data_IF_830619505253
#
_entry.id   IF_830619505253
#
_cell.length_a   1.000
_cell.length_b   1.000
_cell.length_c   1.000
_cell.angle_alpha   90.00
_cell.angle_beta   90.00
_cell.angle_gamma   90.00
#
_symmetry.space_group_name_H-M   'P 1'
#
loop_
_entity.id
_entity.type
_entity.pdbx_description
1 polymer ?
#
# COMPACT_ATOMS: atom_id res chain seq x y z
N UNK A 1 -4.85 -13.43 27.32
CA UNK A 1 -3.66 -13.34 27.13
C UNK A 1 -3.56 -12.59 25.47
N UNK A 2 -2.27 -12.19 25.85
CA UNK A 2 -2.31 -11.44 24.11
C UNK A 2 -1.38 -12.26 23.17
N UNK A 3 -2.29 -13.13 22.06
CA UNK A 3 -1.40 -13.74 20.90
C UNK A 3 -0.07 -13.56 20.21
N UNK A 4 0.48 -14.13 20.74
CA UNK A 4 1.94 -14.06 19.65
C UNK A 4 2.14 -13.65 18.23
N UNK A 5 2.97 -13.16 17.97
CA UNK A 5 3.01 -12.51 16.87
C UNK A 5 3.03 -13.24 15.46
N UNK A 6 3.81 -14.74 15.85
CA UNK A 6 3.51 -15.71 14.91
C UNK A 6 2.47 -16.55 14.89
N UNK A 7 1.45 -16.34 15.77
CA UNK A 7 0.39 -16.77 16.36
C UNK A 7 -0.93 -16.59 15.48
N UNK A 8 -0.71 -14.89 15.77
CA UNK A 8 -1.30 -14.10 14.96
C UNK A 8 -1.15 -14.12 13.52
N UNK A 9 -0.07 -14.08 13.04
CA UNK A 9 0.02 -14.14 11.73
C UNK A 9 -0.47 -15.55 10.84
N UNK A 10 -0.29 -16.38 11.59
CA UNK A 10 -1.07 -17.54 11.19
C UNK A 10 -2.62 -17.99 11.08
N UNK A 11 -2.99 -17.45 12.10
CA UNK A 11 -4.53 -16.98 11.92
C UNK A 11 -5.42 -16.18 10.95
N UNK A 12 -4.81 -14.76 11.24
CA UNK A 12 -5.02 -13.52 10.87
C UNK A 12 -4.45 -12.78 10.08
N UNK A 13 -3.39 -13.22 9.68
CA UNK A 13 -2.31 -12.87 8.96
C UNK A 13 -2.72 -11.89 7.70
N UNK A 14 -3.36 -12.37 6.65
CA UNK A 14 -3.74 -12.51 5.76
C UNK A 14 -5.55 -11.73 5.66
N UNK A 15 -6.13 -12.38 6.78
CA UNK A 15 -7.60 -11.59 7.09
C UNK A 15 -7.58 -10.19 7.58
N UNK A 16 -5.93 -9.56 8.08
CA UNK A 16 -6.46 -8.17 8.73
C UNK A 16 -5.44 -7.57 7.45
N UNK A 17 -4.56 -8.23 6.37
CA UNK A 17 -4.49 -7.54 5.20
C UNK A 17 -5.58 -7.35 4.25
N UNK A 18 -6.86 -8.38 4.02
CA UNK A 18 -8.11 -8.15 3.73
C UNK A 18 -9.24 -6.52 4.38
N UNK A 19 -8.80 -6.60 5.40
CA UNK A 19 -9.92 -5.97 6.41
C UNK A 19 -9.28 -4.40 6.06
N UNK A 20 -7.84 -5.22 6.31
CA UNK A 20 -7.13 -3.40 5.78
C UNK A 20 -7.39 -2.33 4.60
N UNK A 21 -7.69 -3.53 3.58
CA UNK A 21 -7.85 -2.70 2.29
C UNK A 21 -9.87 -1.89 2.89
N UNK A 22 -10.46 -2.33 3.83
CA UNK A 22 -11.44 -1.57 3.68
C UNK A 22 -11.45 -0.23 4.70
N UNK A 23 -10.36 0.06 5.32
CA UNK A 23 -10.15 0.97 6.08
C UNK A 23 -10.48 2.71 5.86
N UNK A 24 -11.45 3.25 5.99
CA UNK A 24 -11.92 4.37 5.20
C UNK A 24 -13.12 3.87 4.46
N UNK A 25 -13.61 3.20 4.01
CA UNK A 25 -14.63 2.22 2.62
C UNK A 25 -15.76 1.65 3.58
N UNK A 26 -17.20 1.76 2.71
CA UNK A 26 -17.76 1.28 3.05
C UNK A 26 -17.67 -0.26 3.11
N UNK A 27 -18.47 -1.41 4.19
CA UNK A 27 -17.95 -2.71 3.90
C UNK A 27 -19.64 -3.20 3.20
N UNK A 28 -19.40 -2.92 1.70
CA UNK A 28 -20.60 -2.87 0.74
C UNK A 28 -21.11 -4.28 -0.56
N UNK A 29 -19.77 -4.78 -0.05
CA UNK A 29 -20.42 -6.34 -0.99
C UNK A 29 -21.51 -7.09 -0.95
N UNK A 30 -21.81 -7.22 -2.11
CA UNK A 30 -22.89 -8.29 -2.24
C UNK A 30 -22.64 -9.39 -2.49
N UNK A 31 -23.41 -10.52 -2.85
CA UNK A 31 -23.14 -11.82 -3.11
C UNK A 31 -22.74 -12.01 -4.12
N UNK A 32 -23.70 -11.12 -5.24
CA UNK A 32 -23.10 -11.18 -6.57
C UNK A 32 -22.25 -10.06 -7.21
N UNK A 33 -21.76 -8.93 -6.03
CA UNK A 33 -20.92 -7.48 -6.82
C UNK A 33 -20.43 -7.38 -5.43
N UNK A 34 -18.60 -7.57 -5.49
CA UNK A 34 -17.67 -7.02 -4.84
C UNK A 34 -17.36 -6.07 -4.55
N UNK A 35 -17.38 -4.87 -3.41
CA UNK A 35 -16.92 -3.58 -3.42
C UNK A 35 -15.76 -3.22 -3.72
N UNK A 36 -15.71 -1.77 -3.95
CA UNK A 36 -14.02 -1.68 -4.69
C UNK A 36 -12.97 -1.83 -3.67
N UNK A 37 -13.12 -1.47 -2.69
CA UNK A 37 -12.12 -2.29 -1.27
C UNK A 37 -12.00 -3.76 -1.64
N UNK A 38 -12.85 -5.08 -1.49
CA UNK A 38 -12.21 -5.98 -2.55
C UNK A 38 -12.04 -6.20 -3.67
N UNK A 39 -11.98 -4.94 -4.98
CA UNK A 39 -11.63 -4.70 -5.97
C UNK A 39 -10.13 -4.75 -6.01
N UNK A 40 -9.85 -3.53 -5.23
CA UNK A 40 -8.23 -3.06 -5.35
C UNK A 40 -7.75 -3.89 -4.39
N UNK A 41 -8.37 -4.62 -3.60
CA UNK A 41 -7.55 -5.75 -2.87
C UNK A 41 -7.42 -6.97 -3.62
N UNK A 42 -8.04 -7.58 -4.46
CA UNK A 42 -8.07 -8.25 -5.37
C UNK A 42 -6.88 -8.31 -6.61
N UNK A 43 -7.41 -6.90 -7.15
CA UNK A 43 -6.07 -6.61 -7.51
C UNK A 43 -4.82 -6.52 -7.87
N UNK A 44 -4.51 -5.87 -6.42
CA UNK A 44 -3.46 -5.47 -6.23
C UNK A 44 -2.50 -6.94 -6.02
N UNK A 45 -3.02 -7.53 -4.94
CA UNK A 45 -3.14 -9.56 -4.32
C UNK A 45 -2.27 -9.94 -5.41
N UNK A 46 -3.90 -10.00 -6.26
CA UNK A 46 -3.33 -11.41 -7.83
C UNK A 46 -1.45 -10.82 -8.44
N UNK A 47 -1.71 -9.48 -8.50
CA UNK A 47 -0.38 -9.18 -9.42
C UNK A 47 1.04 -9.45 -8.49
N UNK A 48 0.94 -8.98 -7.19
CA UNK A 48 2.10 -9.17 -6.07
C UNK A 48 2.18 -10.12 -5.09
N UNK A 49 0.90 -11.15 -4.98
CA UNK A 49 1.04 -12.31 -3.75
C UNK A 49 0.07 -13.21 -3.72
N UNK A 50 0.04 -13.94 -5.13
CA UNK A 50 -1.51 -14.56 -5.69
C UNK A 50 -1.54 -15.99 -4.74
N UNK A 51 -0.61 -16.20 -4.33
CA UNK A 51 -0.45 -17.64 -3.31
C UNK A 51 -1.38 -16.77 -1.92
N UNK A 52 -1.47 -15.38 -1.74
CA UNK A 52 -2.07 -15.46 -0.34
C UNK A 52 -3.71 -15.51 -0.30
N UNK A 53 -3.94 -15.33 -1.68
CA UNK A 53 -5.53 -15.29 -1.75
C UNK A 53 -6.39 -16.61 -1.15
N UNK A 54 -5.53 -17.58 -1.38
CA UNK A 54 -6.11 -19.36 -0.64
C UNK A 54 -6.36 -19.07 0.65
N UNK A 55 -5.56 -18.37 1.53
CA UNK A 55 -4.94 -18.23 2.84
C UNK A 55 -5.97 -17.17 3.30
N UNK A 56 -6.16 -16.26 2.53
CA UNK A 56 -6.95 -15.01 3.31
C UNK A 56 -8.44 -15.67 3.54
N UNK A 57 -9.02 -16.28 1.78
CA UNK A 57 -10.32 -16.93 2.24
C UNK A 57 -10.45 -17.99 2.83
N UNK A 58 -9.45 -19.02 3.20
CA UNK A 58 -9.42 -19.61 4.58
C UNK A 58 -9.79 -18.78 5.88
N UNK A 59 -8.79 -18.16 6.18
CA UNK A 59 -8.84 -17.43 7.38
C UNK A 59 -9.89 -16.70 7.62
N UNK A 60 -10.58 -15.76 6.51
CA UNK A 60 -12.02 -14.97 6.96
C UNK A 60 -12.72 -16.18 6.74
N UNK A 61 -13.10 -17.19 6.41
CA UNK A 61 -13.88 -18.30 6.79
C UNK A 61 -14.24 -18.69 8.27
N UNK A 62 -12.65 -19.13 8.52
CA UNK A 62 -12.34 -20.01 9.89
C UNK A 62 -13.36 -18.89 10.83
N UNK A 63 -12.65 -17.53 10.36
CA UNK A 63 -13.29 -16.15 11.34
C UNK A 63 -14.87 -15.94 11.49
N UNK A 64 -15.38 -16.23 10.23
CA UNK A 64 -16.17 -16.27 10.20
C UNK A 64 -17.39 -17.16 10.75
N UNK A 65 -16.85 -18.45 10.67
CA UNK A 65 -17.70 -19.54 11.14
C UNK A 65 -17.93 -19.38 12.83
N UNK A 66 -16.65 -19.48 13.18
CA UNK A 66 -16.35 -19.23 14.67
C UNK A 66 -15.84 -18.16 15.26
N UNK A 67 -17.09 -17.13 15.02
CA UNK A 67 -17.18 -15.65 15.64
C UNK A 67 -16.78 -15.80 17.56
N UNK A 68 -15.79 -14.88 17.71
CA UNK A 68 -15.52 -14.94 19.41
C UNK A 68 -16.22 -14.27 19.95
N UNK A 69 -16.69 -15.00 21.40
CA UNK A 69 -17.50 -13.97 22.10
C UNK A 69 -16.76 -12.84 22.65
N UNK A 70 -17.57 -11.50 22.92
CA UNK A 70 -16.77 -10.33 23.04
C UNK A 70 -15.80 -10.40 24.14
N UNK A 71 -15.87 -11.29 25.26
CA UNK A 71 -15.07 -11.51 26.56
C UNK A 71 -13.77 -11.49 25.83
N UNK A 72 -13.76 -12.44 24.79
CA UNK A 72 -12.30 -13.04 24.14
C UNK A 72 -11.57 -12.11 23.11
N UNK A 73 -12.31 -11.47 22.75
CA UNK A 73 -11.90 -10.17 21.92
C UNK A 73 -11.32 -9.82 22.76
N UNK A 74 -12.22 -8.88 23.57
CA UNK A 74 -11.27 -7.93 24.94
C UNK A 74 -9.90 -8.77 25.45
N UNK A 75 -9.79 -9.85 25.50
CA UNK A 75 -8.58 -10.29 26.01
C UNK A 75 -7.49 -10.64 25.26
N UNK A 76 -7.71 -10.22 23.75
CA UNK A 76 -6.56 -10.24 22.72
C UNK A 76 -6.64 -11.36 22.08
N UNK A 77 -7.15 -12.21 22.32
CA UNK A 77 -7.49 -13.70 22.03
C UNK A 77 -7.96 -13.97 20.43
N UNK A 78 -8.31 -12.67 20.07
CA UNK A 78 -8.64 -12.65 18.64
C UNK A 78 -8.83 -11.75 17.89
N UNK A 79 -8.48 -11.31 16.62
CA UNK A 79 -8.63 -10.14 15.49
C UNK A 79 -9.71 -9.35 15.58
N UNK A 80 -9.95 -8.09 15.78
CA UNK A 80 -10.59 -7.07 16.35
C UNK A 80 -10.58 -6.57 14.81
N UNK A 81 -11.96 -6.80 14.44
CA UNK A 81 -12.46 -6.38 12.89
C UNK A 81 -12.70 -5.27 13.31
N UNK A 82 -12.05 -3.75 12.52
CA UNK A 82 -12.23 -2.56 12.55
C UNK A 82 -13.51 -2.24 12.20
N UNK A 83 -14.22 -0.79 12.83
CA UNK A 83 -15.16 -0.11 12.37
C UNK A 83 -14.85 0.07 10.65
N UNK A 84 -16.13 -0.96 10.25
CA UNK A 84 -16.37 -0.87 8.24
C UNK A 84 -17.87 -0.25 8.44
N UNK A 85 -18.29 0.66 9.67
CA UNK A 85 -19.57 1.09 9.33
C UNK A 85 -20.81 0.08 9.54
N UNK A 86 -20.53 -1.46 9.46
CA UNK A 86 -21.54 -2.42 10.28
C UNK A 86 -22.01 -2.65 11.16
N UNK A 87 -23.15 -3.24 11.35
CA UNK A 87 -23.60 -3.63 12.86
C UNK A 87 -23.22 -4.83 13.04
N UNK A 88 -22.73 -4.99 14.73
CA UNK A 88 -21.78 -6.42 14.89
C UNK A 88 -22.47 -7.60 14.51
N UNK A 89 -23.85 -7.30 14.41
CA UNK A 89 -24.57 -8.71 13.58
C UNK A 89 -24.68 -9.12 12.48
N UNK A 90 -24.53 -8.08 11.34
CA UNK A 90 -24.19 -8.08 10.17
C UNK A 90 -22.31 -8.91 9.57
N UNK A 91 -21.55 -8.48 10.76
CA UNK A 91 -20.32 -8.46 9.89
C UNK A 91 -20.05 -9.84 9.41
N UNK A 92 -20.52 -10.97 10.27
CA UNK A 92 -20.31 -12.41 10.19
C UNK A 92 -20.61 -13.21 8.81
N UNK A 93 -21.90 -12.11 8.59
CA UNK A 93 -22.78 -12.60 7.07
C UNK A 93 -21.40 -12.09 6.03
N UNK A 94 -21.32 -10.97 5.88
CA UNK A 94 -20.44 -10.26 5.31
C UNK A 94 -19.12 -10.88 5.03
N UNK A 95 -18.17 -11.09 6.11
CA UNK A 95 -17.20 -12.02 6.07
C UNK A 95 -17.18 -13.02 5.44
N UNK A 96 -18.83 -13.98 5.43
CA UNK A 96 -18.81 -15.36 4.24
C UNK A 96 -18.74 -14.61 3.12
N UNK A 97 -19.55 -13.57 2.78
CA UNK A 97 -19.85 -13.00 1.34
C UNK A 97 -18.46 -12.51 0.56
N UNK A 98 -17.64 -11.65 1.43
CA UNK A 98 -15.92 -11.94 0.94
C UNK A 98 -15.18 -13.00 0.61
N UNK A 99 -15.48 -14.22 1.85
CA UNK A 99 -14.61 -15.52 1.34
C UNK A 99 -15.34 -15.92 0.31
N UNK A 100 -16.59 -15.77 -0.12
CA UNK A 100 -17.11 -16.33 -1.59
C UNK A 100 -16.70 -15.60 -2.57
N UNK A 101 -16.63 -14.31 -2.66
CA UNK A 101 -16.03 -13.96 -3.71
C UNK A 101 -14.33 -13.74 -3.59
N UNK A 102 -13.58 -14.51 -2.79
CA UNK A 102 -11.74 -14.38 -2.42
C UNK A 102 -11.99 -16.44 -3.39
N UNK A 103 -13.39 -16.85 -3.02
CA UNK A 103 -12.86 -18.44 -3.50
C UNK A 103 -13.64 -18.81 -5.10
N UNK A 104 -14.43 -17.85 -5.57
CA UNK A 104 -14.82 -17.29 -6.95
C UNK A 104 -13.84 -17.16 -7.81
N UNK A 105 -13.17 -16.17 -7.29
CA UNK A 105 -11.91 -15.18 -7.51
C UNK A 105 -10.59 -16.00 -8.31
N UNK A 106 -10.46 -16.92 -6.96
CA UNK A 106 -9.26 -18.37 -7.39
C UNK A 106 -9.68 -19.24 -8.34
N UNK A 107 -11.07 -19.56 -7.94
CA UNK A 107 -11.66 -20.79 -8.67
C UNK A 107 -11.87 -20.43 -10.68
N UNK A 108 -11.91 -19.31 -10.81
CA UNK A 108 -12.42 -18.98 -11.96
C UNK A 108 -11.77 -18.56 -12.67
N UNK A 109 -10.08 -17.92 -11.98
CA UNK A 109 -9.53 -16.83 -12.09
C UNK A 109 -10.02 -15.48 -12.61
N UNK A 110 -11.07 -14.76 -11.73
CA UNK A 110 -11.56 -13.65 -12.20
C UNK A 110 -11.16 -12.62 -11.40
N UNK A 111 -10.05 -11.81 -12.32
CA UNK A 111 -8.86 -10.75 -11.07
C UNK A 111 -9.54 -9.70 -11.71
N UNK A 112 -9.84 -8.50 -11.14
CA UNK A 112 -10.22 -7.16 -11.29
C UNK A 112 -8.98 -6.59 -12.38
N UNK A 113 -9.17 -5.77 -13.56
CA UNK A 113 -8.57 -5.59 -14.66
C UNK A 113 -7.76 -4.70 -14.03
N UNK A 114 -6.38 -4.38 -14.42
CA UNK A 114 -5.24 -3.49 -14.27
C UNK A 114 -6.11 -2.19 -14.26
N UNK A 115 -5.61 -1.47 -13.14
CA UNK A 115 -6.34 0.02 -13.51
C UNK A 115 -5.55 0.53 -12.69
N UNK A 116 -5.21 2.15 -12.46
CA UNK A 116 -4.88 2.92 -11.02
C UNK A 116 -5.47 2.60 -10.22
N UNK A 117 -4.56 2.97 -8.83
CA UNK A 117 -5.22 2.71 -7.70
C UNK A 117 -5.97 3.41 -7.62
N UNK A 118 -7.77 3.19 -6.55
CA UNK A 118 -9.22 3.34 -6.73
C UNK A 118 -9.37 4.28 -5.45
N UNK A 119 -8.48 2.94 -4.18
CA UNK A 119 -8.86 3.40 -3.18
C UNK A 119 -7.40 3.97 -2.14
N UNK A 120 -7.63 4.53 -1.38
CA UNK A 120 -6.26 5.05 -0.28
C UNK A 120 -5.62 3.60 -0.15
N UNK A 121 -5.93 2.98 0.04
CA UNK A 121 -5.10 1.76 0.90
C UNK A 121 -4.64 0.78 -0.78
N UNK A 122 -5.09 1.24 -1.83
CA UNK A 122 -4.34 0.56 -2.98
C UNK A 122 -3.19 1.28 -3.53
N UNK A 123 -3.32 2.64 -3.35
CA UNK A 123 -2.24 3.30 -3.59
C UNK A 123 -1.23 3.41 -2.47
N UNK A 124 -1.25 2.98 -1.03
CA UNK A 124 -0.37 2.70 -0.33
C UNK A 124 -0.06 1.28 -0.08
N UNK A 125 -0.66 0.35 -0.63
CA UNK A 125 0.05 -1.11 -0.90
C UNK A 125 1.19 -0.86 -2.36
N UNK A 126 0.24 -0.24 -3.09
CA UNK A 126 0.99 -0.35 -4.35
C UNK A 126 2.48 0.44 -4.33
N UNK A 127 2.22 1.39 -3.58
CA UNK A 127 3.61 2.42 -3.78
C UNK A 127 3.97 2.61 -2.32
N UNK A 128 4.63 1.63 -1.37
CA UNK A 128 4.87 2.18 -0.08
C UNK A 128 5.33 2.97 0.08
N UNK A 129 6.56 2.63 -0.53
CA UNK A 129 7.99 3.64 -0.27
C UNK A 129 7.88 5.11 -0.98
N UNK A 130 7.03 5.33 -2.06
CA UNK A 130 7.03 6.54 -2.53
C UNK A 130 5.79 6.84 -1.57
N UNK A 131 5.17 6.28 -0.67
CA UNK A 131 4.22 7.17 -0.09
C UNK A 131 4.64 7.59 1.38
N UNK A 132 5.71 6.17 1.73
CA UNK A 132 6.70 7.14 2.43
C UNK A 132 7.54 8.22 2.35
N UNK A 133 8.07 8.33 1.33
CA UNK A 133 8.58 8.93 1.14
C UNK A 133 8.46 11.03 0.73
N UNK A 134 7.20 10.51 0.59
CA UNK A 134 5.82 11.76 0.06
C UNK A 134 5.77 11.97 1.47
N UNK A 135 4.96 11.21 1.76
CA UNK A 135 4.41 11.83 3.52
C UNK A 135 5.29 12.18 4.31
N UNK A 136 6.46 11.89 4.57
CA UNK A 136 7.95 11.67 5.65
C UNK A 136 8.69 12.75 5.04
N UNK A 137 9.19 13.63 3.70
CA UNK A 137 9.89 14.58 3.77
C UNK A 137 8.99 15.53 3.03
N UNK A 138 7.81 15.52 2.35
CA UNK A 138 6.77 16.26 1.73
C UNK A 138 5.76 16.67 2.91
N UNK A 139 5.75 16.87 4.04
CA UNK A 139 4.42 17.19 4.68
C UNK A 139 4.48 18.45 4.95
N UNK A 140 3.38 19.05 5.65
CA UNK A 140 3.10 20.54 5.95
C UNK A 140 4.41 21.04 6.42
N UNK A 141 5.06 20.19 7.56
CA UNK A 141 6.32 21.12 8.33
C UNK A 141 7.47 20.80 7.31
N UNK A 142 7.62 20.31 5.88
CA UNK A 142 8.90 19.91 5.37
C UNK A 142 9.15 21.60 5.30
N UNK A 143 8.56 22.68 5.13
CA UNK A 143 9.75 24.48 4.95
C UNK A 143 9.94 24.58 6.30
N UNK A 144 9.97 23.89 7.62
CA UNK A 144 10.16 24.26 8.37
C UNK A 144 11.45 23.20 9.35
N UNK A 145 11.64 22.54 8.29
CA UNK A 145 12.73 20.99 8.53
C UNK A 145 13.88 21.80 7.61
N UNK A 146 13.39 21.83 6.28
CA UNK A 146 14.44 21.40 5.09
C UNK A 146 14.00 23.37 4.23
N UNK A 147 15.10 23.64 3.98
CA UNK A 147 15.74 24.82 3.22
C UNK A 147 14.82 24.94 1.84
N UNK A 148 14.34 23.81 1.17
CA UNK A 148 13.97 23.73 0.10
C UNK A 148 13.66 21.81 -0.15
N UNK A 149 13.06 21.70 -1.34
CA UNK A 149 12.45 20.68 -1.89
C UNK A 149 14.09 19.55 -2.10
N UNK A 150 15.32 19.92 -2.78
CA UNK A 150 16.37 19.88 -3.09
C UNK A 150 16.97 18.93 -1.70
N UNK A 151 17.23 19.57 -0.47
CA UNK A 151 17.44 19.18 0.78
C UNK A 151 16.84 18.12 1.14
N UNK A 152 15.65 18.10 1.53
CA UNK A 152 14.78 17.37 2.05
C UNK A 152 14.55 15.71 0.85
N UNK A 153 15.47 15.73 -0.48
CA UNK A 153 15.93 15.10 -1.49
C UNK A 153 17.36 14.48 -0.98
N UNK A 154 17.71 15.63 -0.71
CA UNK A 154 19.24 14.89 -0.12
C UNK A 154 18.91 14.09 0.97
N UNK A 155 18.79 14.56 2.05
CA UNK A 155 18.40 14.30 3.04
C UNK A 155 17.96 12.89 3.60
N UNK A 156 17.31 12.49 2.71
CA UNK A 156 16.61 10.88 2.29
C UNK A 156 17.10 10.21 1.87
N UNK A 157 18.16 10.72 0.79
CA UNK A 157 19.09 9.71 -0.36
C UNK A 157 20.32 9.58 0.57
N UNK A 158 20.38 10.31 1.54
CA UNK A 158 21.77 10.06 2.60
C UNK A 158 21.63 9.61 3.90
N UNK A 159 20.53 9.66 4.11
CA UNK A 159 19.91 8.72 5.47
C UNK A 159 19.48 7.39 5.31
N UNK A 160 18.41 7.40 4.60
CA UNK A 160 17.87 6.52 4.16
C UNK A 160 18.70 4.99 3.11
N UNK A 161 18.19 3.82 3.20
CA UNK A 161 19.18 2.05 3.17
C UNK A 161 19.11 2.35 1.82
N UNK A 162 19.66 2.03 0.78
CA UNK A 162 19.76 2.01 -0.53
C UNK A 162 18.99 0.97 -1.26
N UNK A 163 18.37 -0.13 -0.28
CA UNK A 163 17.22 -1.16 -0.63
C UNK A 163 16.17 -0.19 -1.31
N UNK A 164 15.77 0.97 -0.21
CA UNK A 164 14.85 1.34 -0.22
C UNK A 164 14.82 2.99 -1.34
N UNK A 165 15.99 3.22 -1.40
CA UNK A 165 16.39 3.80 -2.94
C UNK A 165 15.98 3.20 -4.16
N UNK A 166 16.54 2.19 -4.36
CA UNK A 166 16.08 1.08 -5.24
C UNK A 166 14.61 0.68 -5.36
N UNK A 167 13.70 0.81 -3.85
CA UNK A 167 12.35 0.59 -4.16
C UNK A 167 11.51 1.75 -4.52
N UNK A 168 12.14 2.65 -3.77
CA UNK A 168 11.26 4.11 -4.75
C UNK A 168 11.64 4.37 -5.99
N UNK A 169 12.98 4.11 -6.67
CA UNK A 169 12.94 4.38 -8.51
C UNK A 169 12.34 3.30 -9.13
N UNK A 170 12.24 2.06 -8.36
CA UNK A 170 11.16 0.88 -8.93
C UNK A 170 9.64 1.91 -9.46
N UNK A 171 9.33 2.10 -7.86
CA UNK A 171 7.99 2.55 -8.04
C UNK A 171 7.60 3.67 -8.51
N UNK A 172 8.02 4.57 -8.88
CA UNK A 172 8.43 5.81 -9.73
C UNK A 172 8.38 5.64 -11.03
N UNK A 173 8.77 4.19 -11.80
CA UNK A 173 8.79 3.78 -12.92
C UNK A 173 7.15 3.42 -13.34
N UNK A 174 7.14 2.27 -12.12
CA UNK A 174 5.32 1.86 -12.39
C UNK A 174 4.39 3.16 -12.15
N UNK A 175 4.28 4.18 -11.81
CA UNK A 175 3.88 5.19 -11.42
C UNK A 175 3.86 5.77 -13.00
N UNK A 176 4.77 5.87 -13.08
CA UNK A 176 4.72 6.32 -14.74
C UNK A 176 4.04 5.42 -15.48
N UNK A 177 4.14 3.87 -15.76
CA UNK A 177 3.35 3.11 -16.59
C UNK A 177 1.83 3.00 -16.13
N UNK A 178 1.28 3.74 -15.35
CA UNK A 178 -0.03 3.83 -15.56
C UNK A 178 -0.33 4.81 -16.15
N UNK A 179 0.78 5.92 -16.70
CA UNK A 179 -0.08 6.71 -17.82
C UNK A 179 -0.71 7.78 -17.83
N UNK A 180 -0.68 8.14 -16.53
CA UNK A 180 -2.00 8.79 -15.70
C UNK A 180 -1.56 10.42 -16.36
N UNK A 181 -2.90 11.23 -16.34
CA UNK A 181 -2.89 12.58 -16.68
C UNK A 181 -2.37 13.43 -15.74
N UNK A 182 -2.02 14.62 -15.77
CA UNK A 182 -1.75 15.62 -15.05
C UNK A 182 -1.92 16.11 -13.67
N UNK A 183 -4.00 15.81 -14.23
CA UNK A 183 -4.62 16.69 -12.87
C UNK A 183 -4.37 14.88 -12.02
N UNK A 184 -4.41 13.42 -12.66
CA UNK A 184 -4.55 12.50 -11.50
C UNK A 184 -2.84 12.22 -11.05
N UNK A 185 -1.70 12.39 -11.73
CA UNK A 185 -0.74 12.79 -10.84
C UNK A 185 -0.72 13.74 -9.78
N UNK A 186 -1.47 14.99 -9.62
CA UNK A 186 -1.95 15.80 -8.69
C UNK A 186 -2.78 14.85 -7.45
N UNK A 187 -3.43 14.06 -8.09
CA UNK A 187 -4.32 13.35 -7.11
C UNK A 187 -3.27 11.98 -6.47
N UNK A 188 -2.45 11.81 -6.79
CA UNK A 188 -1.77 10.86 -6.53
C UNK A 188 -0.84 10.97 -5.79
N UNK A 189 -0.23 12.25 -5.88
CA UNK A 189 1.01 12.63 -4.41
C UNK A 189 0.26 12.77 -3.63
N UNK A 190 -0.91 13.74 -3.73
CA UNK A 190 -1.32 13.79 -2.57
C UNK A 190 -2.41 13.05 -1.66
N UNK A 191 -2.84 11.90 -2.64
CA UNK A 191 -3.19 10.26 -1.96
C UNK A 191 -1.78 9.30 -0.77
N UNK A 192 -0.95 9.77 -1.55
CA UNK A 192 0.27 9.55 -1.29
C UNK A 192 1.42 10.26 -0.29
N UNK A 193 0.48 11.40 0.30
CA UNK A 193 1.06 12.23 1.41
C UNK A 193 1.96 13.75 1.21
N UNK A 194 1.85 13.74 -0.06
CA UNK A 194 2.71 15.41 -0.26
C UNK A 194 1.45 16.63 -0.21
N UNK A 195 2.35 17.22 0.88
CA UNK A 195 1.05 18.20 1.51
C UNK A 195 1.28 19.45 0.84
N UNK A 196 3.24 19.37 0.26
CA UNK A 196 3.60 20.81 -0.28
C UNK A 196 3.50 20.91 -1.68
N UNK A 197 3.16 22.13 -2.24
CA UNK A 197 3.39 22.12 -3.81
C UNK A 197 4.55 21.50 -4.52
N UNK A 198 4.80 21.22 -5.49
CA UNK A 198 6.16 20.77 -5.62
C UNK A 198 7.19 22.47 -6.61
N UNK A 199 7.91 21.95 -6.34
CA UNK A 199 9.28 23.14 -7.09
C UNK A 199 8.90 23.64 -7.74
N UNK A 200 8.60 25.12 -8.53
CA UNK A 200 8.61 25.81 -9.25
C UNK A 200 10.30 25.53 -10.37
N UNK A 201 10.05 24.99 -11.49
CA UNK A 201 8.91 25.50 -12.57
C UNK A 201 7.96 24.20 -12.32
N UNK A 202 8.85 22.52 -12.22
CA UNK A 202 7.52 21.90 -12.23
C UNK A 202 6.44 21.64 -11.86
N UNK A 203 5.43 20.91 -12.74
CA UNK A 203 4.32 20.47 -12.28
C UNK A 203 4.68 18.73 -11.47
N UNK A 204 3.63 18.11 -11.31
CA UNK A 204 3.70 16.75 -10.05
C UNK A 204 4.55 15.69 -11.07
N UNK A 205 3.71 15.75 -12.51
CA UNK A 205 4.48 14.62 -13.17
C UNK A 205 5.65 15.49 -13.45
N UNK A 206 6.30 16.42 -13.84
CA UNK A 206 7.64 16.96 -14.32
C UNK A 206 8.55 16.62 -12.99
N UNK A 207 7.95 16.89 -11.75
CA UNK A 207 9.03 16.97 -10.13
C UNK A 207 9.07 15.88 -10.28
N UNK A 208 8.18 14.42 -10.37
CA UNK A 208 8.79 13.35 -9.75
C UNK A 208 9.34 12.84 -11.13
N UNK A 209 9.26 13.09 -12.67
CA UNK A 209 10.22 12.52 -13.37
C UNK A 209 11.78 13.25 -13.57
N UNK A 210 11.78 14.41 -12.56
CA UNK A 210 13.22 14.80 -11.95
C UNK A 210 13.44 14.04 -10.89
N UNK A 211 12.99 13.63 -10.16
CA UNK A 211 13.38 12.68 -9.03
C UNK A 211 13.89 11.66 -9.31
N UNK A 212 12.88 10.83 -10.59
CA UNK A 212 13.53 9.53 -10.77
C UNK A 212 15.10 9.33 -11.65
N UNK A 213 14.99 10.63 -12.30
CA UNK A 213 16.41 10.99 -13.25
C UNK A 213 17.43 10.91 -11.94
N UNK A 214 17.18 11.93 -10.74
CA UNK A 214 18.28 11.67 -9.63
C UNK A 214 18.37 10.84 -9.22
N UNK A 215 17.51 10.10 -9.01
CA UNK A 215 17.24 8.43 -7.95
C UNK A 215 17.96 7.59 -9.22
N UNK A 216 18.03 7.37 -10.10
CA UNK A 216 18.27 6.32 -11.06
C UNK A 216 19.90 6.20 -11.63
N UNK A 217 20.38 7.44 -10.96
CA UNK A 217 22.10 7.61 -10.98
C UNK A 217 23.00 6.31 -10.29
N UNK A 218 22.92 5.16 -11.53
CA UNK A 218 24.31 4.69 -10.89
C UNK A 218 25.42 5.23 -11.72
N UNK A 219 26.38 5.40 -10.28
CA UNK A 219 27.48 5.84 -10.34
C UNK A 219 28.53 4.57 -10.45
N UNK A 220 28.96 4.26 -11.35
CA UNK A 220 29.89 3.20 -11.56
C UNK A 220 31.18 4.26 -11.02
N UNK A 221 31.83 3.46 -10.12
CA UNK A 221 33.08 4.25 -9.22
C UNK A 221 34.23 3.63 -10.00
N UNK A 222 33.95 4.17 -11.57
CA UNK A 222 35.45 4.17 -11.98
C UNK A 222 36.67 5.10 -11.89
N UNK A 223 37.25 5.22 -10.73
CA UNK A 223 37.81 5.78 -10.23
C UNK A 223 39.22 5.79 -11.22
N UNK A 224 40.29 6.85 -11.17
CA UNK A 224 41.56 6.82 -11.98
C UNK A 224 42.04 5.58 -10.93
N UNK A 225 42.90 4.56 -11.11
CA UNK A 225 44.08 3.92 -10.24
C UNK A 225 45.06 5.13 -10.13
N UNK A 226 45.61 4.93 -8.93
CA UNK A 226 46.64 5.59 -8.48
C UNK A 226 47.84 5.70 -9.27
N UNK A 227 47.87 6.87 -10.13
CA UNK A 227 49.33 7.00 -10.42
C UNK A 227 50.85 6.76 -9.98
N UNK A 228 50.94 5.67 -9.59
CA UNK A 228 52.29 5.44 -9.46
C UNK A 228 53.56 6.82 -9.87
N UNK A 229 53.64 7.65 -8.98
CA UNK A 229 54.48 8.64 -9.41
C UNK A 229 56.15 8.17 -9.19
N UNK A 230 56.51 8.20 -9.80
CA UNK A 230 57.92 7.85 -9.65
C UNK A 230 58.73 9.23 -9.62
#
# INVERSE_FOLDING_TARGET
>A
MSMKPLEFDRRYGELDQVISAYTGMPADDEPDEPSEALRAYLRHTWHTRPWALATAERQIREYARNPPGRLRLSLGEFYPVPDVGLPQSAIQDWLIVIADHLKRSIEEGDVPPPAAPGTHWEWHARFPELGQFLGGWFSQDMPDEFPDHDAAVHDYTTTTHPQLLARLTGELHELFALALEEPEYALAVAELGMEVDPPQPYSPSGWLAHLADTLGGFKADYGPGPAAAD
#
